data_IF_510091603375
#
_entry.id   IF_510091603375
#
_cell.length_a   1.000
_cell.length_b   1.000
_cell.length_c   1.000
_cell.angle_alpha   90.00
_cell.angle_beta   90.00
_cell.angle_gamma   90.00
#
_symmetry.space_group_name_H-M   'P 1'
#
loop_
_entity.id
_entity.type
_entity.pdbx_description
1 polymer ?
#
# COMPACT_ATOMS: atom_id res chain seq x y z
N UNK A 1 -14.99 -1.98 5.53
CA UNK A 1 -13.75 -1.50 5.61
C UNK A 1 -13.06 -1.09 4.31
N UNK A 2 -12.27 0.46 3.88
CA UNK A 2 -12.27 0.98 2.63
C UNK A 2 -10.70 0.73 2.88
N UNK A 3 -9.62 0.45 2.13
CA UNK A 3 -8.54 0.14 1.78
C UNK A 3 -7.99 1.43 0.59
N UNK A 4 -6.54 1.90 0.95
CA UNK A 4 -5.73 2.34 -0.43
C UNK A 4 -4.96 1.78 -0.27
N UNK A 5 -4.33 1.24 -1.53
CA UNK A 5 -2.66 0.59 -1.93
C UNK A 5 -1.59 1.41 -2.96
N UNK A 6 -0.94 1.80 -2.88
CA UNK A 6 -0.06 2.89 -3.46
C UNK A 6 0.91 2.30 -3.45
N UNK A 7 2.02 2.91 -4.18
CA UNK A 7 3.43 3.07 -4.26
C UNK A 7 4.35 4.67 -4.01
N UNK A 8 5.04 4.59 -2.96
CA UNK A 8 5.57 5.59 -3.34
C UNK A 8 7.61 6.24 -3.55
N UNK A 9 7.40 6.09 -4.95
CA UNK A 9 8.86 5.90 -5.39
C UNK A 9 9.62 7.10 -5.02
N UNK A 10 9.62 7.87 -3.80
CA UNK A 10 10.25 8.75 -2.96
C UNK A 10 11.09 8.43 -1.49
N UNK A 11 10.60 7.56 -1.50
CA UNK A 11 11.38 6.71 -0.10
C UNK A 11 12.00 5.40 -0.82
N UNK A 12 13.45 6.10 -1.47
CA UNK A 12 14.35 5.35 -1.88
C UNK A 12 15.79 4.80 -0.92
N UNK A 13 16.26 3.56 -1.08
CA UNK A 13 16.95 3.34 -0.30
C UNK A 13 18.41 3.12 -1.85
N UNK A 14 19.31 4.10 -1.16
CA UNK A 14 21.16 3.84 -2.13
C UNK A 14 21.31 2.60 -2.13
N UNK A 15 22.15 1.99 -2.87
CA UNK A 15 22.87 0.69 -2.91
C UNK A 15 24.57 1.44 -2.50
N UNK A 16 24.63 1.09 -1.22
CA UNK A 16 25.94 1.59 -0.39
C UNK A 16 26.81 0.01 0.58
N UNK A 17 27.29 0.38 1.04
CA UNK A 17 27.76 -0.96 2.06
C UNK A 17 27.27 -0.52 3.04
N UNK A 18 26.65 -1.10 3.81
CA UNK A 18 25.81 -1.44 4.71
C UNK A 18 26.38 -2.01 5.85
N UNK A 19 26.22 -1.47 7.08
CA UNK A 19 26.95 -2.06 8.34
C UNK A 19 26.43 -3.49 8.39
N UNK A 20 27.21 -4.73 8.54
CA UNK A 20 26.52 -5.83 8.71
C UNK A 20 26.10 -5.97 10.22
N UNK A 21 26.24 -5.40 11.44
CA UNK A 21 25.84 -4.93 12.75
C UNK A 21 24.52 -4.47 12.39
N UNK A 22 23.91 -3.87 11.29
CA UNK A 22 22.68 -2.96 11.81
C UNK A 22 21.44 -4.53 11.60
N UNK A 23 20.68 -4.16 12.13
CA UNK A 23 19.48 -4.89 12.22
C UNK A 23 17.86 -4.19 12.30
N UNK A 24 17.00 -4.76 11.93
CA UNK A 24 15.69 -4.06 12.49
C UNK A 24 15.43 -4.62 13.80
N UNK A 25 15.06 -4.30 14.75
CA UNK A 25 14.81 -4.35 16.27
C UNK A 25 13.57 -5.50 16.46
N UNK A 26 12.44 -4.87 15.39
CA UNK A 26 11.46 -5.54 15.38
C UNK A 26 10.49 -5.66 13.83
N UNK A 27 11.23 -6.38 13.15
CA UNK A 27 10.81 -6.81 11.96
C UNK A 27 9.60 -7.49 11.20
N UNK A 28 8.65 -6.82 11.08
CA UNK A 28 7.17 -6.99 10.70
C UNK A 28 6.45 -6.96 11.89
N UNK A 29 7.04 -6.44 13.23
CA UNK A 29 6.22 -5.73 14.45
C UNK A 29 5.19 -4.83 13.78
N UNK A 30 5.34 -4.06 13.05
CA UNK A 30 4.57 -2.72 12.87
C UNK A 30 3.70 -2.81 11.21
N UNK A 31 4.28 -1.89 10.75
CA UNK A 31 3.82 -1.48 9.39
C UNK A 31 4.61 -1.90 7.77
N UNK A 32 6.17 -2.03 8.26
CA UNK A 32 6.59 -2.98 7.35
C UNK A 32 6.39 -4.46 7.34
N UNK A 33 6.65 -5.17 6.56
CA UNK A 33 6.66 -6.80 6.04
C UNK A 33 8.05 -7.47 6.93
N UNK A 34 8.23 -8.48 7.38
CA UNK A 34 9.38 -9.28 8.14
C UNK A 34 10.20 -8.89 6.64
N UNK A 35 11.45 -8.37 6.67
CA UNK A 35 12.28 -8.36 5.10
C UNK A 35 12.57 -9.86 4.99
N UNK A 36 13.36 -10.65 5.53
CA UNK A 36 13.35 -11.68 5.40
C UNK A 36 12.59 -13.01 5.04
N UNK A 37 11.36 -13.22 5.15
CA UNK A 37 10.06 -13.53 4.87
C UNK A 37 10.10 -12.95 3.17
N UNK A 38 10.12 -11.85 3.64
CA UNK A 38 9.89 -11.20 2.16
C UNK A 38 10.48 -11.48 0.79
N UNK A 39 11.62 -11.93 1.13
CA UNK A 39 12.87 -12.04 0.51
C UNK A 39 13.06 -13.38 -0.18
N UNK A 40 12.14 -13.87 0.94
CA UNK A 40 12.07 -15.36 0.61
C UNK A 40 11.11 -15.69 -0.32
N UNK A 41 9.48 -15.02 0.26
CA UNK A 41 8.79 -15.19 -1.09
C UNK A 41 8.91 -13.96 -2.30
N UNK A 42 10.05 -13.72 -2.60
CA UNK A 42 9.74 -12.87 -3.50
C UNK A 42 10.95 -13.62 -4.55
N UNK A 43 11.63 -14.55 -3.52
CA UNK A 43 12.61 -15.65 -4.57
C UNK A 43 11.94 -16.81 -4.97
N UNK A 44 11.02 -17.17 -4.44
CA UNK A 44 9.95 -18.62 -4.53
C UNK A 44 9.29 -17.96 -5.51
N UNK A 45 8.84 -16.64 -5.73
CA UNK A 45 7.24 -16.22 -6.95
C UNK A 45 8.29 -16.07 -8.08
N UNK A 46 9.48 -15.37 -8.01
CA UNK A 46 10.00 -15.07 -9.34
C UNK A 46 9.96 -13.73 -9.94
N UNK A 47 10.29 -13.64 -11.18
CA UNK A 47 10.06 -12.56 -11.81
C UNK A 47 8.75 -12.77 -12.99
N UNK A 48 7.02 -11.78 -12.06
CA UNK A 48 6.25 -11.58 -12.93
C UNK A 48 5.88 -10.33 -14.02
N UNK A 49 5.69 -10.75 -15.38
CA UNK A 49 5.10 -9.23 -15.85
C UNK A 49 3.94 -9.86 -16.60
N UNK A 50 2.94 -9.37 -15.93
CA UNK A 50 1.59 -9.18 -16.89
C UNK A 50 1.74 -7.83 -17.42
N UNK A 51 1.16 -8.31 -18.70
CA UNK A 51 1.22 -6.77 -19.65
C UNK A 51 -0.22 -6.06 -19.67
N UNK A 52 -0.19 -4.62 -19.91
CA UNK A 52 -1.24 -3.78 -19.62
C UNK A 52 -2.33 -4.00 -20.53
N UNK A 53 -3.59 -3.90 -20.14
CA UNK A 53 -4.59 -4.50 -20.31
C UNK A 53 -5.32 -2.90 -20.45
N UNK A 54 -4.84 -1.36 -20.03
CA UNK A 54 -5.89 -0.68 -19.79
C UNK A 54 -5.56 0.43 -20.83
N UNK A 55 -5.47 1.56 -20.63
CA UNK A 55 -5.26 2.91 -21.52
C UNK A 55 -3.76 2.82 -21.13
N UNK A 56 -2.49 3.25 -21.89
CA UNK A 56 -1.13 3.08 -21.50
C UNK A 56 -0.65 4.51 -20.23
N UNK A 57 -1.26 4.36 -19.39
CA UNK A 57 -1.20 4.21 -17.86
C UNK A 57 0.84 3.70 -17.39
N UNK A 58 1.43 5.16 -17.65
CA UNK A 58 3.15 4.67 -17.26
C UNK A 58 3.00 4.21 -16.04
N UNK A 59 2.46 4.00 -14.85
CA UNK A 59 2.67 3.80 -13.76
C UNK A 59 2.98 2.29 -13.48
N UNK A 60 3.24 1.27 -14.24
CA UNK A 60 3.71 0.21 -14.99
C UNK A 60 4.83 0.20 -15.44
N UNK A 61 4.90 0.88 -16.84
CA UNK A 61 5.82 0.99 -17.65
C UNK A 61 6.82 2.12 -17.34
N UNK A 62 7.04 2.89 -16.60
CA UNK A 62 8.03 3.81 -16.65
C UNK A 62 8.94 3.64 -15.26
N UNK A 63 9.56 2.64 -15.32
CA UNK A 63 11.00 2.33 -15.02
C UNK A 63 11.99 3.13 -15.57
N UNK A 64 12.11 4.36 -15.25
CA UNK A 64 13.17 5.46 -16.28
C UNK A 64 14.59 4.60 -16.02
N UNK A 65 14.91 3.61 -16.20
CA UNK A 65 16.48 2.73 -16.09
C UNK A 65 17.44 3.95 -15.66
N UNK A 66 17.72 5.14 -15.83
CA UNK A 66 18.31 5.90 -15.39
C UNK A 66 18.06 6.77 -13.96
N UNK A 67 16.83 6.42 -13.34
CA UNK A 67 16.39 7.16 -12.51
C UNK A 67 16.70 6.30 -10.73
N UNK A 68 16.89 4.89 -11.41
CA UNK A 68 17.38 3.79 -9.84
C UNK A 68 18.42 3.07 -10.33
N UNK A 69 19.72 4.04 -10.76
CA UNK A 69 20.85 3.36 -10.99
C UNK A 69 21.56 3.38 -9.49
N UNK A 70 22.11 2.55 -8.99
CA UNK A 70 22.86 2.03 -7.58
C UNK A 70 21.67 2.71 -6.34
N UNK A 71 20.31 2.05 -6.69
CA UNK A 71 19.93 2.28 -5.76
C UNK A 71 19.30 0.64 -5.43
N UNK A 72 19.14 0.50 -4.02
CA UNK A 72 18.53 -0.82 -3.63
C UNK A 72 17.16 -1.46 -3.36
N UNK A 73 16.41 0.25 -2.61
CA UNK A 73 15.28 0.30 -2.93
C UNK A 73 14.70 0.91 -3.29
N UNK A 74 13.67 1.09 -4.75
CA UNK A 74 12.76 2.55 -5.65
C UNK A 74 12.12 2.98 -5.02
N UNK A 75 11.92 2.67 -3.98
CA UNK A 75 10.42 2.96 -3.30
C UNK A 75 9.62 1.92 -2.27
N UNK A 76 8.50 2.20 -1.28
CA UNK A 76 7.56 1.20 -1.24
C UNK A 76 6.40 1.59 -1.56
N UNK A 77 5.47 0.43 -1.00
CA UNK A 77 4.24 -0.03 -1.29
C UNK A 77 3.86 0.22 0.05
N UNK A 78 2.37 0.91 0.27
CA UNK A 78 1.68 0.29 1.17
C UNK A 78 0.08 0.18 0.77
N UNK A 79 -0.45 -0.05 2.27
CA UNK A 79 -1.62 -0.39 2.29
C UNK A 79 -2.11 0.68 3.30
N UNK A 80 -3.43 1.16 3.32
CA UNK A 80 -3.80 2.20 4.66
C UNK A 80 -4.89 1.81 4.29
N UNK A 81 -5.99 2.48 5.14
CA UNK A 81 -7.67 2.78 5.43
C UNK A 81 -7.58 4.34 4.75
N UNK A 82 -8.70 3.93 3.36
CA UNK A 82 -8.74 5.36 2.88
C UNK A 82 -9.41 6.47 3.45
N UNK A 83 -10.24 5.95 4.41
CA UNK A 83 -11.48 6.92 5.05
C UNK A 83 -10.90 7.89 6.39
N UNK A 84 -9.89 7.24 6.97
CA UNK A 84 -9.47 7.48 8.37
C UNK A 84 -7.76 7.65 8.53
N UNK A 85 -7.21 7.42 7.07
CA UNK A 85 -5.87 7.41 6.68
C UNK A 85 -4.83 6.84 7.60
N UNK A 86 -4.98 6.01 8.08
CA UNK A 86 -4.40 5.16 8.96
C UNK A 86 -3.79 4.22 8.43
N UNK A 87 -2.09 3.88 8.22
CA UNK A 87 -1.10 3.08 7.86
C UNK A 87 -1.82 1.41 8.67
N UNK A 88 -2.10 0.28 7.52
CA UNK A 88 -2.32 -0.99 7.95
C UNK A 88 -0.59 -1.81 8.70
N UNK A 89 -1.21 -2.33 10.15
CA UNK A 89 0.18 -3.09 10.35
C UNK A 89 0.01 -4.13 9.28
N UNK A 90 1.60 -4.57 8.94
CA UNK A 90 2.44 -5.25 8.06
C UNK A 90 1.79 -5.02 6.52
N UNK A 91 1.39 -3.65 6.37
CA UNK A 91 0.41 -3.34 5.27
C UNK A 91 1.99 -3.05 4.04
N UNK A 92 2.98 -3.00 4.56
CA UNK A 92 3.98 -2.09 4.10
C UNK A 92 5.64 -2.94 3.55
N UNK A 93 5.92 -2.75 2.04
CA UNK A 93 6.86 -3.54 1.75
C UNK A 93 7.96 -2.46 0.84
N UNK A 94 9.10 -2.89 0.30
CA UNK A 94 10.47 -2.55 -0.04
C UNK A 94 9.92 -2.76 -1.91
N UNK A 95 10.12 -2.02 -2.67
CA UNK A 95 9.97 -2.08 -3.96
C UNK A 95 11.72 -2.20 -4.39
N UNK A 96 12.15 -3.42 -4.66
CA UNK A 96 13.65 -3.10 -5.45
C UNK A 96 13.56 -2.87 -6.91
N UNK A 97 12.12 -3.44 -7.83
CA UNK A 97 12.08 -2.22 -9.10
C UNK A 97 11.10 -2.28 -9.71
N UNK A 98 10.66 -0.94 -9.02
CA UNK A 98 9.39 -0.79 -9.38
C UNK A 98 8.26 -1.73 -8.49
N UNK A 99 7.35 -1.11 -8.87
CA UNK A 99 5.79 -1.39 -8.35
C UNK A 99 5.10 -3.17 -9.17
N UNK A 100 5.13 -4.09 -8.77
CA UNK A 100 4.68 -5.44 -9.57
C UNK A 100 3.92 -5.46 -8.58
N UNK A 101 2.73 -6.73 -8.75
CA UNK A 101 1.56 -6.69 -8.19
C UNK A 101 2.28 -7.83 -7.23
N UNK A 102 3.17 -8.59 -7.36
CA UNK A 102 4.01 -9.68 -6.20
C UNK A 102 4.00 -9.31 -4.77
N UNK A 103 4.65 -7.68 -5.08
CA UNK A 103 4.56 -6.48 -3.62
C UNK A 103 3.20 -6.28 -3.68
N UNK A 104 2.07 -5.79 -4.61
CA UNK A 104 0.79 -5.31 -3.90
C UNK A 104 0.02 -6.27 -3.25
N UNK A 105 0.48 -7.56 -4.12
CA UNK A 105 0.01 -8.98 -3.49
C UNK A 105 0.26 -9.30 -1.86
N UNK A 106 1.82 -9.27 -1.55
CA UNK A 106 2.07 -9.60 -0.42
C UNK A 106 1.91 -8.74 0.32
N UNK A 107 1.86 -7.35 0.55
CA UNK A 107 1.63 -6.13 1.54
C UNK A 107 -0.16 -5.56 1.66
N UNK A 108 -1.02 -6.08 0.87
CA UNK A 108 -2.52 -6.56 0.63
C UNK A 108 -2.50 -7.74 1.68
N UNK A 109 -1.99 -9.14 1.68
CA UNK A 109 -2.22 -10.02 2.04
C UNK A 109 -2.21 -9.78 3.70
N UNK A 110 -0.74 -8.62 4.20
CA UNK A 110 -0.48 -8.60 5.62
C UNK A 110 -1.53 -7.26 5.60
N UNK A 111 -2.54 -6.39 5.03
CA UNK A 111 -3.16 -5.75 5.31
C UNK A 111 -4.92 -5.90 5.73
N UNK A 112 -5.07 -7.05 5.21
CA UNK A 112 -5.90 -7.91 5.44
C UNK A 112 -5.98 -8.71 6.71
N UNK A 113 -5.17 -9.39 7.24
CA UNK A 113 -5.27 -9.61 9.15
C UNK A 113 -5.74 -9.04 9.62
N UNK A 114 -6.79 -9.86 10.17
CA UNK A 114 -7.92 -9.19 11.10
C UNK A 114 -9.02 -8.61 11.10
N UNK A 115 -9.22 -8.70 9.75
CA UNK A 115 -10.38 -8.16 8.75
C UNK A 115 -11.37 -9.27 8.49
N UNK A 116 -11.22 -10.19 9.20
CA UNK A 116 -11.58 -11.47 8.48
C UNK A 116 -13.86 -11.25 8.68
N UNK A 117 -14.00 -10.96 9.49
CA UNK A 117 -15.52 -10.45 10.13
C UNK A 117 -15.77 -8.86 9.34
N UNK A 118 -15.62 -8.55 8.37
CA UNK A 118 -15.22 -7.48 7.81
C UNK A 118 -16.10 -7.65 6.56
N UNK A 119 -17.56 -7.68 6.70
CA UNK A 119 -18.72 -8.20 5.59
C UNK A 119 -18.32 -7.56 4.15
N UNK A 120 -18.02 -6.65 3.90
CA UNK A 120 -17.03 -5.82 2.79
C UNK A 120 -16.31 -5.08 2.93
N UNK A 121 -15.02 -5.17 2.25
CA UNK A 121 -13.70 -4.37 1.57
C UNK A 121 -14.28 -3.37 0.44
N UNK A 122 -13.42 -2.48 0.45
CA UNK A 122 -13.15 -1.65 -1.01
C UNK A 122 -11.68 -1.17 -0.69
N UNK A 123 -10.90 -1.92 -1.97
CA UNK A 123 -9.56 -1.71 -2.35
C UNK A 123 -9.72 -0.09 -3.50
N UNK A 124 -8.93 0.35 -3.07
CA UNK A 124 -8.53 1.70 -4.05
C UNK A 124 -6.78 1.76 -4.46
N UNK A 125 -7.20 1.28 -5.74
CA UNK A 125 -5.60 0.72 -5.88
C UNK A 125 -5.77 1.59 -7.60
N UNK A 126 -4.42 2.41 -8.70
CA UNK A 126 -4.48 3.28 -9.88
C UNK A 126 -4.65 2.11 -10.46
N UNK A 127 -4.09 0.64 -10.33
CA UNK A 127 -4.37 -0.29 -11.50
C UNK A 127 -5.38 -1.43 -11.40
N UNK A 128 -6.19 -1.14 -10.15
CA UNK A 128 -7.25 -2.38 -9.89
C UNK A 128 -8.11 -2.66 -11.15
N UNK A 129 -8.60 -2.00 -12.04
CA UNK A 129 -9.08 -2.58 -13.45
C UNK A 129 -8.12 -3.53 -14.01
N UNK A 130 -6.91 -3.73 -13.51
CA UNK A 130 -6.05 -4.39 -14.42
C UNK A 130 -5.59 -6.02 -13.52
N UNK A 131 -4.94 -5.40 -12.07
CA UNK A 131 -4.71 -5.82 -10.84
C UNK A 131 -6.03 -7.30 -10.60
N UNK A 132 -7.21 -6.75 -10.56
CA UNK A 132 -8.75 -7.56 -9.58
C UNK A 132 -8.41 -8.97 -10.85
N UNK A 133 -8.24 -8.89 -12.23
CA UNK A 133 -8.48 -9.50 -13.17
C UNK A 133 -7.96 -11.22 -12.88
N UNK A 134 -6.91 -11.23 -11.89
CA UNK A 134 -5.83 -12.79 -11.73
C UNK A 134 -5.76 -12.91 -10.35
N UNK A 135 -6.70 -11.66 -9.38
CA UNK A 135 -6.46 -11.34 -7.93
C UNK A 135 -6.80 -12.89 -7.25
N UNK A 136 -7.65 -13.11 -7.37
CA UNK A 136 -8.21 -14.53 -6.51
C UNK A 136 -7.33 -15.87 -6.99
N UNK A 137 -6.76 -15.86 -8.29
CA UNK A 137 -5.98 -17.17 -8.37
C UNK A 137 -4.40 -17.07 -8.08
N UNK A 138 -3.94 -15.94 -8.30
CA UNK A 138 -2.41 -15.03 -7.35
C UNK A 138 -2.99 -15.47 -5.59
N UNK A 139 -4.15 -15.25 -5.04
CA UNK A 139 -3.67 -14.99 -3.59
C UNK A 139 -4.35 -16.56 -3.29
N UNK A 140 -4.76 -17.22 -4.27
CA UNK A 140 -4.98 -18.97 -3.72
C UNK A 140 -4.09 -19.09 -3.63
N UNK A 141 -3.05 -19.27 -4.92
CA UNK A 141 -1.86 -20.04 -5.10
C UNK A 141 -0.74 -19.27 -3.71
N UNK A 142 -0.91 -18.24 -3.51
CA UNK A 142 0.59 -17.74 -2.58
C UNK A 142 -0.20 -17.46 -1.15
N UNK A 143 -1.15 -17.31 -1.46
CA UNK A 143 -1.72 -17.06 0.74
C UNK A 143 -3.16 -17.96 0.61
N UNK A 144 -3.08 -19.25 0.43
CA UNK A 144 -3.57 -20.19 0.50
C UNK A 144 -4.33 -20.36 2.15
N UNK A 145 -3.98 -19.63 3.51
CA UNK A 145 -4.52 -19.38 4.55
C UNK A 145 -5.37 -18.18 4.72
N UNK A 146 -5.33 -17.33 3.54
CA UNK A 146 -6.44 -16.34 3.63
C UNK A 146 -8.07 -16.73 2.68
N UNK A 147 -8.84 -17.04 3.29
CA UNK A 147 -9.94 -17.50 2.59
C UNK A 147 -10.80 -16.94 1.17
N UNK A 148 -11.08 -17.93 0.31
CA UNK A 148 -11.89 -17.29 -0.61
C UNK A 148 -13.32 -16.84 -0.23
N UNK A 149 -13.87 -16.72 0.52
CA UNK A 149 -15.26 -15.70 0.98
C UNK A 149 -14.54 -14.58 1.58
N UNK A 150 -13.26 -14.58 2.13
CA UNK A 150 -12.68 -13.04 2.70
C UNK A 150 -12.22 -12.57 1.73
N UNK A 151 -11.76 -12.94 0.47
CA UNK A 151 -11.35 -12.55 -0.96
C UNK A 151 -12.43 -11.92 -1.83
N UNK A 152 -13.67 -12.15 -1.70
CA UNK A 152 -14.83 -11.92 -2.80
C UNK A 152 -15.36 -10.86 -2.18
N UNK A 153 -14.95 -10.53 -0.47
CA UNK A 153 -15.71 -9.45 -0.21
C UNK A 153 -14.90 -8.02 -0.85
N UNK A 154 -13.89 -8.13 -1.19
CA UNK A 154 -13.37 -7.11 -1.85
C UNK A 154 -13.95 -6.27 -3.27
N UNK A 155 -14.38 -5.20 -3.17
CA UNK A 155 -14.84 -4.73 -4.18
C UNK A 155 -13.41 -3.64 -4.62
N UNK A 156 -13.27 -3.95 -6.04
CA UNK A 156 -12.06 -3.34 -6.37
C UNK A 156 -12.29 -1.82 -7.29
N UNK A 157 -11.87 -0.88 -6.60
CA UNK A 157 -12.06 0.63 -7.60
C UNK A 157 -10.70 1.81 -7.50
N UNK A 158 -11.07 2.16 -8.70
CA UNK A 158 -9.97 3.48 -8.69
C UNK A 158 -9.81 4.88 -7.82
N UNK A 159 -9.30 5.32 -6.97
CA UNK A 159 -9.00 6.97 -6.62
C UNK A 159 -9.06 7.88 -7.82
N UNK A 160 -10.70 8.72 -7.58
CA UNK A 160 -11.19 9.57 -8.13
C UNK A 160 -9.97 10.50 -9.04
N UNK A 161 -9.13 11.26 -8.53
CA UNK A 161 -7.88 11.35 -9.45
C UNK A 161 -7.40 11.07 -10.49
N UNK A 162 -7.17 9.81 -10.28
CA UNK A 162 -6.12 8.73 -11.34
C UNK A 162 -7.35 8.08 -12.23
N UNK A 163 -8.51 7.75 -11.90
CA UNK A 163 -9.54 7.14 -13.00
C UNK A 163 -9.52 7.90 -13.83
N UNK A 164 -9.93 9.16 -14.20
CA UNK A 164 -9.50 10.13 -15.60
C UNK A 164 -8.59 9.38 -16.10
N UNK A 165 -7.50 8.94 -16.13
CA UNK A 165 -6.60 8.51 -16.79
C UNK A 165 -6.71 7.43 -17.59
N UNK A 166 -7.90 6.44 -16.78
CA UNK A 166 -8.13 5.23 -17.65
C UNK A 166 -9.36 5.26 -18.71
N UNK A 167 -9.35 4.19 -19.61
CA UNK A 167 -10.42 4.03 -20.33
C UNK A 167 -11.42 4.35 -20.05
N UNK A 168 -12.53 4.99 -20.74
CA UNK A 168 -13.94 5.22 -20.80
C UNK A 168 -14.97 4.05 -19.53
N UNK A 169 -14.44 2.99 -20.10
CA UNK A 169 -14.96 1.82 -19.42
C UNK A 169 -14.33 1.79 -18.06
N UNK A 170 -13.49 2.08 -17.76
CA UNK A 170 -13.21 1.97 -16.51
C UNK A 170 -13.44 3.18 -15.30
N UNK A 171 -13.90 4.35 -16.29
CA UNK A 171 -14.40 5.26 -15.52
C UNK A 171 -15.65 4.83 -14.87
N UNK A 172 -16.28 4.08 -15.67
CA UNK A 172 -17.94 3.85 -15.14
C UNK A 172 -17.91 2.45 -13.58
N UNK A 173 -16.79 1.33 -14.36
CA UNK A 173 -16.91 0.01 -13.86
C UNK A 173 -15.73 0.61 -12.46
N UNK A 174 -14.97 0.95 -12.40
CA UNK A 174 -14.17 1.47 -11.46
C UNK A 174 -14.17 2.22 -10.42
N UNK A 175 -15.40 3.47 -10.82
CA UNK A 175 -15.62 4.64 -9.96
C UNK A 175 -16.42 4.42 -8.74
N UNK A 176 -15.55 4.86 -7.42
CA UNK A 176 -16.41 5.66 -6.15
C UNK A 176 -17.70 6.05 -6.28
N UNK A 177 -18.20 6.88 -7.43
CA UNK A 177 -19.28 7.62 -7.78
C UNK A 177 -20.16 6.58 -7.69
N UNK A 178 -19.88 5.46 -8.56
CA UNK A 178 -21.20 5.06 -9.07
C UNK A 178 -21.10 3.64 -8.14
N UNK A 179 -20.20 3.29 -7.24
CA UNK A 179 -19.90 2.12 -6.21
C UNK A 179 -21.08 2.71 -5.12
N UNK A 180 -22.20 1.62 -4.39
CA UNK A 180 -23.33 1.96 -2.96
C UNK A 180 -22.44 2.17 -2.26
N UNK A 181 -22.79 2.59 -1.16
CA UNK A 181 -22.27 3.11 -0.08
C UNK A 181 -20.68 3.41 0.38
N UNK A 182 -19.75 3.95 -0.62
CA UNK A 182 -18.25 4.86 -0.47
C UNK A 182 -18.49 6.04 0.03
N UNK A 183 -19.81 6.67 -0.11
CA UNK A 183 -20.28 8.08 0.57
C UNK A 183 -19.16 9.26 -0.40
N UNK A 184 -18.76 10.15 0.69
CA UNK A 184 -17.80 10.90 -0.68
C UNK A 184 -16.09 10.96 -0.27
N UNK A 185 -15.73 9.67 -0.25
CA UNK A 185 -14.15 8.58 -0.01
C UNK A 185 -14.07 8.96 -1.46
N UNK A 186 -12.71 9.40 -1.87
CA UNK A 186 -12.04 9.73 -3.16
C UNK A 186 -10.97 8.56 -3.24
N UNK A 187 -10.66 7.91 -2.56
CA UNK A 187 -9.46 7.10 -2.67
C UNK A 187 -7.80 7.43 -2.74
N UNK A 188 -8.13 9.10 -2.42
CA UNK A 188 -6.53 9.72 -2.66
C UNK A 188 -6.17 9.72 -1.46
N UNK A 189 -6.14 8.95 -0.08
CA UNK A 189 -5.38 9.18 1.34
C UNK A 189 -4.15 8.92 1.02
N UNK A 190 -3.71 7.81 0.38
CA UNK A 190 -2.61 7.08 0.56
C UNK A 190 -1.54 8.09 0.12
N UNK A 191 -2.09 8.86 -1.11
CA UNK A 191 -0.86 10.31 -1.40
C UNK A 191 -0.41 11.48 -0.64
N UNK A 192 -2.10 11.97 -0.22
CA UNK A 192 -1.46 12.40 1.23
C UNK A 192 -0.49 12.44 2.13
N UNK A 193 -0.43 11.07 2.65
CA UNK A 193 -0.31 10.46 3.56
C UNK A 193 1.88 10.07 2.86
N UNK A 194 1.71 10.25 1.89
CA UNK A 194 2.87 10.16 0.59
C UNK A 194 3.60 11.44 1.35
N UNK A 195 2.73 12.91 0.87
CA UNK A 195 3.08 14.24 0.96
C UNK A 195 4.02 14.31 2.43
N UNK A 196 3.56 13.95 3.73
CA UNK A 196 3.45 14.15 4.66
C UNK A 196 5.23 12.86 4.88
N UNK A 197 5.30 11.71 4.69
CA UNK A 197 5.80 11.05 4.77
C UNK A 197 7.26 10.76 4.27
N UNK A 198 6.87 12.15 3.13
CA UNK A 198 8.20 12.05 2.19
C UNK A 198 9.35 13.22 2.83
N UNK A 199 9.18 14.04 3.63
CA UNK A 199 9.84 14.66 4.51
C UNK A 199 10.66 13.93 4.85
N UNK A 200 11.03 12.84 5.67
CA UNK A 200 11.62 11.81 5.51
C UNK A 200 12.98 11.03 4.55
N UNK A 201 12.12 10.92 3.43
CA UNK A 201 12.49 10.49 2.36
C UNK A 201 14.10 10.63 1.88
N UNK A 202 14.52 11.82 2.18
CA UNK A 202 15.91 12.29 2.22
C UNK A 202 17.06 11.76 2.66
N UNK A 203 16.40 11.58 4.00
CA UNK A 203 17.12 11.04 4.92
C UNK A 203 17.77 10.05 5.34
N UNK A 204 16.35 9.24 5.59
CA UNK A 204 16.15 7.38 5.28
C UNK A 204 16.66 6.94 3.77
N UNK A 205 17.25 7.62 2.83
CA UNK A 205 17.64 6.78 1.36
C UNK A 205 18.88 6.80 1.70
N UNK A 206 19.76 7.53 2.78
CA UNK A 206 21.32 7.12 2.93
C UNK A 206 21.42 5.83 4.42
N UNK A 207 20.32 5.71 4.90
CA UNK A 207 20.31 4.90 5.93
C UNK A 207 20.85 3.37 5.36
N UNK A 208 20.97 2.58 6.65
CA UNK A 208 20.97 1.10 6.60
C UNK A 208 19.69 0.38 6.21
N UNK A 209 19.25 -0.93 5.85
CA UNK A 209 18.04 -1.72 5.84
C UNK A 209 17.03 -1.61 6.94
N UNK A 210 17.77 -1.94 7.79
CA UNK A 210 17.18 -1.88 9.13
C UNK A 210 16.46 -0.53 9.92
N UNK A 211 17.54 0.32 10.00
CA UNK A 211 17.63 1.73 10.86
C UNK A 211 16.40 2.09 9.53
N UNK A 212 16.54 2.51 7.82
CA UNK A 212 15.45 2.88 7.64
C UNK A 212 13.98 1.85 8.23
N UNK A 213 13.60 1.34 7.89
CA UNK A 213 12.37 0.69 8.28
C UNK A 213 11.86 1.36 9.45
N UNK A 214 12.82 1.66 10.88
CA UNK A 214 12.61 1.83 12.00
C UNK A 214 12.51 3.24 11.92
N UNK A 215 12.87 3.98 11.21
CA UNK A 215 12.50 5.49 10.75
C UNK A 215 11.83 6.07 10.47
N UNK A 216 10.81 5.31 9.41
CA UNK A 216 9.74 5.24 8.72
C UNK A 216 8.66 4.71 9.29
N UNK A 217 8.70 3.19 9.83
CA UNK A 217 7.69 3.13 10.92
C UNK A 217 7.06 3.85 12.39
N UNK A 218 8.41 4.68 12.73
CA UNK A 218 8.25 5.32 13.78
C UNK A 218 7.41 7.01 13.07
N UNK A 219 7.88 7.18 12.03
CA UNK A 219 7.35 8.13 11.25
C UNK A 219 5.08 7.62 11.13
N UNK A 220 5.47 6.85 10.70
CA UNK A 220 4.16 6.25 10.33
C UNK A 220 3.01 5.66 11.75
N UNK A 221 4.23 5.67 12.98
CA UNK A 221 3.47 5.91 13.66
C UNK A 221 2.85 6.67 14.35
N UNK A 222 3.55 8.22 13.96
CA UNK A 222 3.29 9.42 14.65
C UNK A 222 2.03 9.88 13.94
N UNK A 223 2.05 9.35 12.60
CA UNK A 223 1.05 9.77 11.99
C UNK A 223 -0.40 9.68 12.56
N UNK A 224 -0.39 7.82 12.29
CA UNK A 224 -1.27 7.33 13.28
C UNK A 224 -2.04 7.86 14.48
N UNK A 225 -0.95 7.71 14.91
CA UNK A 225 -1.36 8.55 16.31
C UNK A 225 -1.69 9.38 16.64
N UNK A 226 -1.27 10.55 15.82
CA UNK A 226 -1.69 11.94 15.87
C UNK A 226 -3.36 11.87 15.43
N UNK A 227 -3.73 10.90 14.40
CA UNK A 227 -5.00 11.16 13.91
C UNK A 227 -5.86 10.63 14.42
N UNK A 228 -5.90 9.09 15.84
CA UNK A 228 -6.50 8.63 16.80
C UNK A 228 -6.62 9.83 17.91
N UNK A 229 -5.94 10.70 18.25
CA UNK A 229 -6.09 11.60 19.05
C UNK A 229 -6.82 12.73 18.44
N UNK A 230 -6.99 13.08 17.51
CA UNK A 230 -7.47 14.24 16.84
C UNK A 230 -8.83 13.42 16.35
N UNK A 231 -9.23 12.24 16.57
CA UNK A 231 -10.55 11.62 16.20
C UNK A 231 -11.28 11.85 17.31
N UNK A 232 -10.63 11.36 18.12
CA UNK A 232 -11.06 11.44 19.53
C UNK A 232 -11.75 12.57 19.89
N UNK A 233 -10.66 13.64 19.64
CA UNK A 233 -11.42 15.49 20.26
C UNK A 233 -12.97 15.45 19.20
N UNK A 234 -13.22 14.75 18.06
CA UNK A 234 -14.08 15.30 17.74
C UNK A 234 -15.52 14.16 18.36
N UNK A 235 -15.30 13.44 18.56
CA UNK A 235 -15.65 12.60 19.23
C UNK A 235 -16.65 12.61 20.13
N UNK A 236 -15.69 13.42 21.58
CA UNK A 236 -15.94 13.80 22.56
C UNK A 236 -17.30 14.86 22.56
N UNK A 237 -16.91 15.69 21.89
CA UNK A 237 -17.47 17.06 21.59
C UNK A 237 -19.37 16.41 20.91
N UNK A 238 -19.28 15.63 20.18
CA UNK A 238 -20.56 15.51 19.86
C UNK A 238 -21.71 14.64 20.82
N UNK A 239 -20.86 14.17 21.42
CA UNK A 239 -21.59 13.43 22.71
C UNK A 239 -21.74 14.82 24.04
N UNK A 240 -21.46 15.70 23.94
CA UNK A 240 -21.41 16.71 24.75
C UNK A 240 -23.00 17.67 24.21
N UNK A 241 -23.05 17.74 23.03
CA UNK A 241 -23.96 18.44 22.37
C UNK A 241 -25.31 17.40 22.48
N UNK A 242 -24.93 16.30 23.00
CA UNK A 242 -26.81 15.45 22.90
C UNK A 242 -27.43 15.24 24.08
N UNK A 243 -26.85 15.95 25.45
CA UNK A 243 -26.84 16.19 26.67
C UNK A 243 -27.78 17.11 27.09
#
# INVERSE_FOLDING_TARGET
>A
LYLSMDANFRAQQKDKTNDPADFHLHSGGTYFREDSAFREYLAAVGDEHEASTCSRFKALNVLRAGRYKNTLVSGILSVMCACHLFFRPNGTVDLQKGERYTHADYALAGALAGTEDVPRLVLTYDVNCQYCRRFSVRFAERFPHISPDHLDCIEFLIPKMHLLAHREDCQYLYSLNFNPATGRTDGEGIERAWGELNDASTSTREMNTGHRHEVLEDHMDEMNFKKLIKLRKHCYHITLHRS
#
